data_IF_385478951826
#
_entry.id   IF_385478951826
#
_cell.length_a   1.000
_cell.length_b   1.000
_cell.length_c   1.000
_cell.angle_alpha   90.00
_cell.angle_beta   90.00
_cell.angle_gamma   90.00
#
_symmetry.space_group_name_H-M   'P 1'
#
loop_
_entity.id
_entity.type
_entity.pdbx_description
1 polymer ?
#
# COMPACT_ATOMS: atom_id res chain seq x y z
N UNK A 1 -19.39 -2.56 39.13
CA UNK A 1 -18.39 -1.80 38.60
C UNK A 1 -17.51 -3.74 37.87
N UNK A 2 -17.45 -4.45 38.70
CA UNK A 2 -16.89 -5.83 38.14
C UNK A 2 -17.52 -6.42 37.64
N UNK A 3 -18.64 -6.57 37.28
CA UNK A 3 -19.56 -7.50 36.49
C UNK A 3 -19.67 -6.59 35.08
N UNK A 4 -19.80 -5.49 35.04
CA UNK A 4 -19.97 -4.94 33.78
C UNK A 4 -18.10 -4.92 33.39
N UNK A 5 -17.50 -4.73 33.87
CA UNK A 5 -15.93 -5.20 33.50
C UNK A 5 -15.88 -6.39 32.89
N UNK A 6 -16.05 -7.69 33.83
CA UNK A 6 -16.19 -8.86 33.32
C UNK A 6 -17.12 -8.82 31.47
N UNK A 7 -18.06 -8.43 31.67
CA UNK A 7 -19.09 -8.26 30.54
C UNK A 7 -18.29 -7.70 29.29
N UNK A 8 -17.57 -6.72 29.32
CA UNK A 8 -16.78 -6.29 28.26
C UNK A 8 -15.62 -6.86 27.89
N UNK A 9 -14.95 -6.93 28.74
CA UNK A 9 -13.85 -8.73 28.63
C UNK A 9 -14.00 -9.46 27.79
N UNK A 10 -15.40 -10.13 28.39
CA UNK A 10 -16.09 -11.73 27.36
C UNK A 10 -16.15 -10.88 26.16
N UNK A 11 -16.85 -9.78 25.93
CA UNK A 11 -17.81 -9.28 24.46
C UNK A 11 -16.33 -8.94 23.90
N UNK A 12 -15.31 -8.66 23.93
CA UNK A 12 -13.99 -8.01 23.30
C UNK A 12 -13.57 -9.58 22.94
N UNK A 13 -13.43 -10.15 24.00
CA UNK A 13 -12.76 -11.96 23.81
C UNK A 13 -13.79 -12.25 22.41
N UNK A 14 -15.17 -12.29 22.40
CA UNK A 14 -15.87 -12.84 21.68
C UNK A 14 -15.32 -12.21 20.03
N UNK A 15 -14.96 -11.13 19.90
CA UNK A 15 -15.03 -10.16 18.85
C UNK A 15 -13.58 -10.58 18.49
N UNK A 16 -12.51 -10.82 19.51
CA UNK A 16 -11.34 -11.46 18.83
C UNK A 16 -11.38 -12.59 18.51
N UNK A 17 -12.22 -13.40 18.78
CA UNK A 17 -12.05 -15.06 18.59
C UNK A 17 -12.97 -15.23 17.29
N UNK A 18 -13.70 -14.33 17.00
CA UNK A 18 -14.74 -14.20 15.98
C UNK A 18 -14.04 -13.56 14.92
N UNK A 19 -13.32 -12.43 14.72
CA UNK A 19 -12.16 -12.37 13.84
C UNK A 19 -11.43 -13.82 13.41
N UNK A 20 -10.75 -13.65 14.35
CA UNK A 20 -9.35 -15.20 14.18
C UNK A 20 -10.69 -16.42 13.83
N UNK A 21 -11.52 -16.69 13.55
CA UNK A 21 -12.21 -17.61 13.45
C UNK A 21 -12.97 -17.50 12.35
N UNK A 22 -13.74 -16.29 11.76
CA UNK A 22 -14.85 -16.49 10.85
C UNK A 22 -14.53 -15.19 9.60
N UNK A 23 -13.58 -14.88 10.13
CA UNK A 23 -13.41 -13.86 8.71
C UNK A 23 -12.31 -14.33 7.55
N UNK A 24 -12.35 -15.60 7.08
CA UNK A 24 -11.98 -15.59 5.69
C UNK A 24 -10.51 -16.13 5.89
N UNK A 25 -9.55 -16.18 7.14
CA UNK A 25 -7.84 -16.57 7.43
C UNK A 25 -7.26 -15.03 7.12
N UNK A 26 -8.48 -14.04 6.87
CA UNK A 26 -7.29 -12.92 5.89
C UNK A 26 -5.81 -12.50 7.30
N UNK A 27 -5.64 -12.85 8.32
CA UNK A 27 -4.32 -12.90 9.00
C UNK A 27 -3.60 -13.71 8.52
N UNK A 28 -3.63 -14.96 8.34
CA UNK A 28 -2.85 -15.60 7.62
C UNK A 28 -1.76 -14.67 6.15
N UNK A 29 -1.10 -14.46 6.88
CA UNK A 29 0.05 -13.76 6.31
C UNK A 29 0.57 -14.63 4.95
N UNK A 30 -0.46 -15.50 4.28
CA UNK A 30 0.43 -16.62 4.20
C UNK A 30 0.75 -16.44 2.23
N UNK A 31 0.46 -15.38 1.81
CA UNK A 31 0.92 -14.65 0.62
C UNK A 31 1.98 -14.41 0.67
N UNK A 32 2.75 -15.20 0.14
CA UNK A 32 4.22 -15.14 0.18
C UNK A 32 4.84 -15.07 -1.63
N UNK A 33 5.82 -14.14 -1.82
CA UNK A 33 5.91 -13.71 -2.98
C UNK A 33 6.83 -15.04 -3.36
N UNK A 34 6.54 -15.58 -4.66
CA UNK A 34 7.08 -16.69 -5.38
C UNK A 34 8.87 -15.95 -5.82
N UNK A 35 9.77 -17.09 -5.70
CA UNK A 35 11.13 -16.98 -5.71
C UNK A 35 10.95 -16.63 -7.10
N UNK A 36 11.73 -14.86 -7.36
CA UNK A 36 11.71 -14.29 -8.28
C UNK A 36 12.32 -15.23 -9.91
N UNK A 37 13.31 -16.11 -9.31
CA UNK A 37 14.26 -17.10 -10.14
C UNK A 37 13.56 -18.00 -10.87
N UNK A 38 12.04 -18.37 -10.49
CA UNK A 38 11.15 -19.09 -11.22
C UNK A 38 10.20 -18.54 -12.09
N UNK A 39 10.28 -17.43 -11.75
CA UNK A 39 9.62 -16.45 -12.96
C UNK A 39 10.31 -16.12 -14.27
N UNK A 40 10.39 -16.81 -15.05
CA UNK A 40 10.85 -16.20 -16.39
C UNK A 40 9.76 -16.17 -17.57
N UNK A 41 9.41 -14.58 -17.44
CA UNK A 41 8.64 -14.30 -18.97
C UNK A 41 9.60 -14.18 -19.91
N UNK A 42 9.13 -14.25 -20.92
CA UNK A 42 9.35 -14.01 -22.44
C UNK A 42 9.65 -12.94 -22.38
N UNK A 43 8.75 -12.25 -22.11
CA UNK A 43 8.20 -11.00 -22.21
C UNK A 43 7.97 -10.10 -21.14
N UNK A 44 8.50 -8.91 -20.33
CA UNK A 44 7.75 -7.90 -19.11
C UNK A 44 6.62 -8.03 -19.47
N UNK A 45 5.29 -7.93 -18.71
CA UNK A 45 4.32 -6.98 -19.01
C UNK A 45 4.33 -5.34 -18.81
N UNK A 46 3.76 -4.84 -19.37
CA UNK A 46 3.66 -3.07 -19.19
C UNK A 46 3.30 -3.03 -17.95
N UNK A 47 3.36 -2.27 -16.85
CA UNK A 47 2.96 -1.84 -15.64
C UNK A 47 2.54 -0.06 -15.94
N UNK A 48 1.33 0.09 -15.08
CA UNK A 48 1.16 1.30 -14.53
C UNK A 48 0.65 1.13 -12.95
N UNK A 49 1.36 1.98 -12.46
CA UNK A 49 1.57 2.51 -11.09
C UNK A 49 0.55 3.64 -11.02
N UNK A 50 -0.57 3.77 -10.31
CA UNK A 50 -1.43 4.31 -10.02
C UNK A 50 -1.45 4.98 -8.49
N UNK A 51 -1.04 6.21 -8.39
CA UNK A 51 -0.61 6.60 -6.73
C UNK A 51 -1.64 7.98 -6.73
N UNK A 52 -2.43 7.37 -5.47
CA UNK A 52 -3.58 8.42 -5.07
C UNK A 52 -2.84 9.25 -3.88
N UNK A 53 -2.84 10.60 -3.86
CA UNK A 53 -2.53 11.70 -3.16
C UNK A 53 -3.31 12.18 -2.58
N UNK A 54 -3.47 12.90 -1.17
CA UNK A 54 -4.16 13.88 -0.74
C UNK A 54 -3.31 14.30 0.56
N UNK A 55 -3.21 15.56 0.16
CA UNK A 55 -2.27 16.42 1.48
C UNK A 55 -0.86 15.48 1.88
N UNK A 56 -0.11 15.21 1.30
CA UNK A 56 1.17 13.77 1.24
C UNK A 56 2.35 14.52 1.07
N UNK A 57 2.42 16.02 1.18
CA UNK A 57 3.98 16.88 0.59
C UNK A 57 4.80 16.46 1.19
N UNK A 58 4.93 16.18 2.33
CA UNK A 58 6.12 15.78 3.27
C UNK A 58 6.57 14.60 2.63
N UNK A 59 5.70 13.59 2.17
CA UNK A 59 5.87 11.84 1.62
C UNK A 59 6.07 11.76 0.11
N UNK A 60 5.26 12.32 -0.24
CA UNK A 60 5.32 11.95 -2.09
C UNK A 60 6.54 12.19 -2.73
N UNK A 61 7.52 12.87 -2.63
CA UNK A 61 9.34 12.91 -3.09
C UNK A 61 9.44 11.18 -2.81
N UNK A 62 9.54 10.80 -1.99
CA UNK A 62 9.84 9.29 -1.48
C UNK A 62 9.14 8.58 -2.25
N UNK A 63 7.82 8.40 -2.31
CA UNK A 63 7.34 7.94 -3.36
C UNK A 63 7.23 7.68 -4.28
N UNK A 64 7.28 8.76 -5.27
CA UNK A 64 7.53 8.87 -6.53
C UNK A 64 8.95 9.00 -7.07
N UNK A 65 9.84 8.79 -6.41
CA UNK A 65 11.61 8.94 -6.36
C UNK A 65 11.67 7.24 -6.41
N UNK A 66 10.88 6.52 -5.60
CA UNK A 66 10.81 4.69 -4.98
C UNK A 66 10.37 4.30 -6.79
N UNK A 67 9.38 4.45 -7.10
CA UNK A 67 8.71 4.27 -8.39
C UNK A 67 9.59 4.58 -9.46
N UNK A 68 9.73 5.72 -9.70
CA UNK A 68 10.28 6.12 -10.75
C UNK A 68 12.04 5.47 -11.09
N UNK A 69 12.61 4.83 -9.49
CA UNK A 69 14.07 4.34 -9.82
C UNK A 69 13.86 2.53 -9.89
N UNK A 70 13.12 2.36 -10.03
CA UNK A 70 12.73 0.98 -9.98
C UNK A 70 13.77 0.48 -11.02
N UNK A 71 14.19 -1.03 -11.13
CA UNK A 71 14.88 -1.61 -12.10
C UNK A 71 14.28 -3.06 -12.92
N UNK A 72 12.65 -2.49 -12.79
CA UNK A 72 11.69 -3.30 -13.63
C UNK A 72 11.99 -3.43 -15.02
N UNK A 73 11.96 -4.28 -15.63
CA UNK A 73 12.79 -4.78 -16.82
C UNK A 73 11.65 -4.60 -17.90
N UNK A 74 10.86 -4.65 -18.12
CA UNK A 74 9.39 -4.27 -18.65
C UNK A 74 9.16 -2.55 -18.74
N UNK A 75 8.05 -1.89 -19.53
CA UNK A 75 7.60 -0.74 -19.21
C UNK A 75 6.93 -0.44 -18.19
N UNK A 76 7.38 0.68 -17.79
CA UNK A 76 6.79 1.61 -16.30
C UNK A 76 6.39 2.22 -16.44
N UNK A 77 5.24 3.31 -16.09
CA UNK A 77 4.34 4.28 -16.28
C UNK A 77 3.62 4.56 -14.83
N UNK A 78 3.83 5.93 -14.93
CA UNK A 78 3.41 5.85 -13.02
C UNK A 78 2.60 7.50 -13.71
N UNK A 79 1.11 7.09 -12.52
CA UNK A 79 0.02 7.86 -12.46
C UNK A 79 -0.22 8.60 -11.20
N UNK A 80 0.11 9.93 -10.97
CA UNK A 80 -0.15 10.60 -9.86
C UNK A 80 -1.77 11.35 -10.15
N UNK A 81 -2.39 10.46 -8.96
CA UNK A 81 -3.79 11.29 -8.89
C UNK A 81 -3.88 12.33 -7.67
N UNK A 82 -4.00 13.73 -7.63
CA UNK A 82 -4.16 14.30 -6.57
C UNK A 82 -5.73 14.52 -6.52
N UNK A 83 -6.16 14.22 -5.53
CA UNK A 83 -7.31 14.66 -4.80
C UNK A 83 -7.36 15.51 -4.28
N UNK A 84 -7.42 16.82 -4.55
CA UNK A 84 -7.69 18.35 -4.30
C UNK A 84 -6.38 18.76 -3.11
N UNK A 85 -5.57 18.40 -3.23
CA UNK A 85 -4.74 18.56 -2.02
C UNK A 85 -4.37 20.21 -2.05
N UNK A 86 -4.30 20.80 -0.47
CA UNK A 86 -3.83 22.06 -0.40
C UNK A 86 -2.98 21.88 0.26
N UNK A 87 -1.74 21.19 0.42
CA UNK A 87 -0.34 21.92 1.32
C UNK A 87 0.65 21.55 0.33
N UNK A 88 0.11 21.30 -1.10
CA UNK A 88 1.28 21.38 -2.32
C UNK A 88 1.76 19.87 -2.92
N UNK A 89 1.16 19.07 -2.53
CA UNK A 89 1.51 17.94 -2.67
C UNK A 89 1.60 17.40 -4.24
N UNK A 90 1.17 18.11 -5.37
CA UNK A 90 0.86 17.82 -6.68
C UNK A 90 2.18 18.98 -6.92
N UNK A 91 2.96 19.77 -6.45
CA UNK A 91 4.04 20.31 -7.17
C UNK A 91 5.18 19.63 -6.39
N UNK A 92 5.27 19.17 -5.30
CA UNK A 92 6.63 18.10 -5.08
C UNK A 92 6.70 17.19 -5.78
N UNK A 93 5.42 16.52 -5.57
CA UNK A 93 5.75 14.98 -7.09
C UNK A 93 5.71 15.15 -8.22
N UNK A 94 5.60 16.52 -8.83
CA UNK A 94 6.00 16.98 -10.28
C UNK A 94 7.45 17.87 -10.52
N UNK A 95 7.79 18.53 -9.27
CA UNK A 95 9.41 18.71 -8.72
C UNK A 95 10.59 17.26 -8.66
N UNK A 96 9.77 16.33 -8.23
CA UNK A 96 10.32 14.72 -7.83
C UNK A 96 10.68 14.57 -9.16
N UNK A 97 9.39 14.10 -10.25
CA UNK A 97 9.46 13.82 -11.22
C UNK A 97 10.61 14.56 -12.43
N UNK A 98 10.51 15.99 -12.49
CA UNK A 98 11.49 16.97 -13.31
C UNK A 98 13.10 16.58 -12.80
N UNK A 99 13.04 16.45 -11.50
CA UNK A 99 14.40 16.26 -11.01
C UNK A 99 15.37 14.77 -11.28
N UNK A 100 13.88 13.83 -11.67
CA UNK A 100 15.13 12.23 -11.77
C UNK A 100 15.15 12.07 -12.95
#
# INVERSE_FOLDING_TARGET
>A
MASLMLGMTLLALLIWVGMLTAWGQFWRADQQLTDPSKTMFDSWPTVTVVIPARNEADLIDVAVRSHLTQTYPGSLSIILVDDQSTDGTAAVAMQTAETL
#
